data_IF_485284054506
#
_entry.id   IF_485284054506
#
_cell.length_a   1.000
_cell.length_b   1.000
_cell.length_c   1.000
_cell.angle_alpha   90.00
_cell.angle_beta   90.00
_cell.angle_gamma   90.00
#
_symmetry.space_group_name_H-M   'P 1'
#
loop_
_entity.id
_entity.type
_entity.pdbx_description
1 polymer ?
#
# COMPACT_ATOMS: atom_id res chain seq x y z
N UNK A 1 -3.67 21.17 -9.18
CA UNK A 1 -3.23 21.27 -8.04
C UNK A 1 -1.62 22.42 -8.02
N UNK A 2 -2.04 23.56 -7.22
CA UNK A 2 -1.87 24.72 -7.54
C UNK A 2 -0.47 25.26 -6.99
N UNK A 3 1.05 26.19 -7.81
CA UNK A 3 2.01 26.61 -7.67
C UNK A 3 1.98 27.55 -6.01
N UNK A 4 0.72 27.92 -6.28
CA UNK A 4 0.62 29.09 -4.63
C UNK A 4 0.56 28.69 -3.73
N UNK A 5 -0.21 26.93 -3.44
CA UNK A 5 0.14 25.93 -2.50
C UNK A 5 1.63 25.57 -1.79
N UNK A 6 2.44 25.59 -2.56
CA UNK A 6 3.64 25.49 -2.52
C UNK A 6 4.73 26.14 -2.28
N UNK A 7 3.82 27.26 -2.67
CA UNK A 7 4.83 28.56 -2.61
C UNK A 7 4.56 29.42 -1.30
N UNK A 8 3.46 29.16 -0.93
CA UNK A 8 3.09 29.35 0.74
C UNK A 8 3.63 28.93 1.81
N UNK A 9 3.55 27.54 1.28
CA UNK A 9 4.19 26.69 2.35
C UNK A 9 5.73 26.64 2.82
N UNK A 10 6.03 27.04 1.67
CA UNK A 10 7.79 27.24 1.40
C UNK A 10 8.05 28.49 2.33
N UNK A 11 7.71 29.52 2.06
CA UNK A 11 7.39 31.08 3.05
C UNK A 11 6.87 30.65 4.32
N UNK A 12 6.08 30.18 4.39
CA UNK A 12 6.08 29.37 5.99
C UNK A 12 7.16 29.04 6.69
N UNK A 13 7.79 28.58 6.25
CA UNK A 13 8.69 27.18 7.16
C UNK A 13 10.13 28.48 7.17
N UNK A 14 10.62 29.72 6.05
CA UNK A 14 11.39 30.45 6.17
C UNK A 14 11.06 31.36 7.59
N UNK A 15 9.82 31.92 7.54
CA UNK A 15 8.94 32.82 8.14
C UNK A 15 9.48 32.39 9.63
N UNK A 16 9.29 31.21 10.04
CA UNK A 16 9.05 30.02 11.34
C UNK A 16 10.65 30.24 11.84
N UNK A 17 11.41 30.01 10.75
CA UNK A 17 12.85 29.72 11.28
C UNK A 17 13.82 30.97 11.67
N UNK A 18 13.26 32.27 10.41
CA UNK A 18 13.58 33.44 10.76
C UNK A 18 12.70 34.09 12.44
N UNK A 19 11.91 34.32 12.72
CA UNK A 19 11.42 34.41 14.05
C UNK A 19 12.01 33.25 15.15
N UNK A 20 12.15 31.99 15.10
CA UNK A 20 12.87 31.82 16.37
C UNK A 20 13.88 32.04 16.31
N UNK A 21 14.89 32.31 15.69
CA UNK A 21 16.39 32.91 15.82
C UNK A 21 16.25 34.00 16.58
N UNK A 22 15.43 35.11 15.62
CA UNK A 22 14.96 36.36 15.90
C UNK A 22 14.92 36.43 17.76
N UNK A 23 13.97 35.38 17.56
CA UNK A 23 13.25 35.16 19.62
C UNK A 23 14.35 34.71 20.60
N UNK A 24 15.34 33.79 19.78
CA UNK A 24 16.75 34.02 20.46
C UNK A 24 17.31 34.50 21.08
N UNK A 25 18.01 35.21 19.59
CA UNK A 25 18.73 36.48 20.17
C UNK A 25 18.09 37.61 21.38
N UNK A 26 16.84 37.64 20.83
CA UNK A 26 16.15 39.01 21.69
C UNK A 26 15.84 38.66 23.39
N UNK A 27 16.06 37.21 23.48
CA UNK A 27 15.90 36.59 24.76
C UNK A 27 17.14 36.40 25.44
N UNK A 28 18.39 36.44 24.81
CA UNK A 28 20.13 35.91 24.94
C UNK A 28 20.51 37.68 25.59
N UNK A 29 19.89 38.37 24.35
CA UNK A 29 20.86 40.09 24.68
C UNK A 29 20.38 40.53 26.11
N UNK A 30 19.10 40.20 26.99
CA UNK A 30 19.77 41.29 28.24
C UNK A 30 20.23 40.09 29.56
N UNK A 31 20.85 38.90 29.16
CA UNK A 31 21.49 38.12 29.84
C UNK A 31 22.82 37.90 29.49
N UNK A 32 23.27 38.85 28.77
CA UNK A 32 24.71 38.91 28.29
C UNK A 32 26.14 38.79 29.14
N UNK A 33 25.19 39.66 30.31
CA UNK A 33 26.93 39.23 31.37
C UNK A 33 26.66 37.90 31.93
N UNK A 34 25.09 37.43 32.06
CA UNK A 34 25.57 35.80 32.60
C UNK A 34 25.79 34.89 31.35
N UNK A 35 26.53 34.99 30.50
CA UNK A 35 26.59 34.00 29.57
C UNK A 35 27.87 34.11 28.59
N UNK A 36 29.01 35.47 29.56
CA UNK A 36 29.94 35.47 28.95
C UNK A 36 30.97 34.27 29.25
N UNK A 37 31.22 33.63 29.33
CA UNK A 37 32.42 32.61 29.16
C UNK A 37 31.82 31.79 27.67
N UNK A 38 30.59 31.51 27.35
CA UNK A 38 30.63 31.06 25.91
C UNK A 38 29.00 31.23 25.51
N UNK A 39 29.04 32.21 24.54
CA UNK A 39 27.90 32.49 23.89
C UNK A 39 27.12 31.47 23.05
N UNK A 40 28.06 30.96 22.46
CA UNK A 40 27.39 29.84 20.90
C UNK A 40 26.53 28.45 21.31
N UNK A 41 26.21 28.31 22.68
CA UNK A 41 25.27 26.91 22.89
C UNK A 41 23.88 27.00 23.13
N UNK A 42 23.50 28.13 23.28
CA UNK A 42 22.31 27.75 22.98
C UNK A 42 21.80 28.35 21.65
N UNK A 43 22.85 29.12 20.83
CA UNK A 43 22.12 29.28 19.47
C UNK A 43 22.78 28.25 18.61
N UNK A 44 23.00 27.22 18.80
CA UNK A 44 23.55 26.07 18.62
C UNK A 44 21.79 25.11 18.87
N UNK A 45 21.49 24.94 19.78
CA UNK A 45 20.04 24.18 20.24
C UNK A 45 18.88 25.10 19.57
N UNK A 46 18.66 26.04 19.06
CA UNK A 46 17.76 26.93 18.19
C UNK A 46 17.93 26.47 16.69
N UNK A 47 19.69 26.32 16.21
CA UNK A 47 19.98 26.24 14.87
C UNK A 47 19.21 24.79 14.46
N UNK A 48 19.59 23.60 15.74
CA UNK A 48 19.40 22.07 15.64
C UNK A 48 17.87 21.97 15.30
N UNK A 49 17.24 22.96 16.47
CA UNK A 49 15.83 22.63 16.63
C UNK A 49 14.82 23.36 15.27
N UNK A 50 15.20 24.29 14.53
CA UNK A 50 14.80 24.60 13.36
C UNK A 50 14.93 23.59 12.10
N UNK A 51 16.15 23.03 12.27
CA UNK A 51 16.57 22.04 11.00
C UNK A 51 16.02 20.50 11.00
N UNK A 52 15.40 20.59 12.43
CA UNK A 52 14.96 19.42 12.28
C UNK A 52 13.34 19.33 12.10
N UNK A 53 12.66 20.51 12.93
CA UNK A 53 11.35 20.63 12.53
C UNK A 53 10.70 21.17 10.85
N UNK A 54 11.67 22.73 10.91
CA UNK A 54 11.26 23.03 9.25
C UNK A 54 12.53 22.96 8.34
N UNK A 55 13.45 22.29 7.98
CA UNK A 55 14.33 21.81 7.32
C UNK A 55 15.35 23.00 6.62
N UNK A 56 15.89 22.39 5.91
CA UNK A 56 17.40 22.96 5.63
C UNK A 56 17.47 24.37 5.04
N UNK A 57 16.74 25.20 4.28
CA UNK A 57 16.44 26.10 3.83
C UNK A 57 16.03 27.48 4.92
N UNK A 58 15.32 27.22 5.57
CA UNK A 58 15.41 28.25 7.06
C UNK A 58 16.66 27.77 7.96
N UNK A 59 17.11 26.85 8.05
CA UNK A 59 18.13 26.22 9.41
C UNK A 59 19.69 27.62 8.58
N UNK A 60 19.76 27.29 7.09
CA UNK A 60 20.51 28.39 7.02
C UNK A 60 20.42 29.60 7.27
N UNK A 61 19.26 30.37 7.04
CA UNK A 61 18.85 31.75 7.26
C UNK A 61 19.08 31.91 8.81
N UNK A 62 18.84 30.78 9.93
CA UNK A 62 19.07 31.01 11.52
C UNK A 62 20.23 30.50 11.84
N UNK A 63 21.19 30.31 10.86
CA UNK A 63 22.64 30.33 10.91
C UNK A 63 23.36 31.73 11.30
N UNK A 64 22.98 31.96 9.55
CA UNK A 64 23.01 33.47 9.44
C UNK A 64 22.47 34.99 10.34
N UNK A 65 21.90 34.53 10.87
CA UNK A 65 21.32 35.56 11.95
C UNK A 65 21.48 35.52 13.00
N UNK A 66 22.37 34.16 13.88
CA UNK A 66 22.61 33.90 14.98
C UNK A 66 24.29 34.01 14.84
N UNK A 67 24.94 33.86 14.28
CA UNK A 67 26.36 33.95 13.33
C UNK A 67 26.25 35.70 14.11
N UNK A 68 25.47 36.41 12.88
CA UNK A 68 25.92 37.55 13.36
C UNK A 68 25.34 38.50 14.70
N UNK A 69 24.51 37.95 15.06
CA UNK A 69 24.11 38.29 16.57
C UNK A 69 24.91 38.15 17.62
N UNK A 70 25.84 36.69 17.60
CA UNK A 70 26.93 36.78 18.30
C UNK A 70 28.11 37.83 18.12
N UNK A 71 28.31 37.62 17.17
CA UNK A 71 29.53 38.92 16.61
C UNK A 71 29.18 40.24 16.83
N UNK A 72 28.01 41.01 16.63
CA UNK A 72 27.36 42.68 16.82
C UNK A 72 27.36 42.67 18.54
N UNK A 73 26.64 41.57 19.35
CA UNK A 73 26.21 41.59 20.25
C UNK A 73 27.03 41.37 21.57
N UNK A 74 27.83 40.52 21.06
CA UNK A 74 28.46 39.87 22.03
C UNK A 74 30.37 39.35 22.52
N UNK A 75 30.63 39.68 21.20
CA UNK A 75 32.30 39.98 21.10
C UNK A 75 32.81 41.38 21.15
N UNK A 76 34.05 41.23 22.27
CA UNK A 76 34.15 43.05 21.94
C UNK A 76 35.90 43.20 20.77
N UNK A 77 35.29 44.35 20.02
CA UNK A 77 34.82 46.04 20.26
C UNK A 77 33.38 45.38 20.09
N UNK A 78 32.10 45.73 20.73
CA UNK A 78 30.90 46.01 21.04
C UNK A 78 30.15 47.22 19.55
N UNK A 79 29.51 46.77 18.62
CA UNK A 79 29.50 47.38 17.66
C UNK A 79 30.28 47.32 16.53
N UNK A 80 31.51 47.07 16.25
CA UNK A 80 32.26 47.12 15.61
C UNK A 80 32.03 45.81 14.32
N UNK A 81 32.02 45.56 13.63
CA UNK A 81 32.49 44.35 12.52
C UNK A 81 33.80 44.15 12.32
N UNK A 82 35.28 43.87 13.02
CA UNK A 82 36.20 43.26 13.27
C UNK A 82 36.30 41.59 12.77
N UNK A 83 36.48 41.56 10.98
CA UNK A 83 36.31 40.28 10.94
C UNK A 83 37.72 39.63 11.51
N UNK A 84 37.55 38.48 11.94
CA UNK A 84 38.33 38.06 12.76
C UNK A 84 38.61 36.27 12.22
N UNK A 85 39.57 35.85 11.99
CA UNK A 85 39.64 34.36 11.83
C UNK A 85 38.94 33.10 12.45
N UNK A 86 38.48 33.64 13.54
CA UNK A 86 37.64 32.86 14.76
C UNK A 86 36.00 32.81 14.30
N UNK A 87 36.11 34.27 13.91
CA UNK A 87 34.33 34.14 13.36
C UNK A 87 34.05 33.27 11.97
N UNK A 88 34.85 33.97 11.38
CA UNK A 88 35.09 32.52 10.20
C UNK A 88 35.17 31.12 10.14
N UNK A 89 35.43 30.42 11.42
CA UNK A 89 35.83 28.86 11.59
C UNK A 89 34.32 28.63 12.39
N UNK A 90 34.03 29.41 13.21
CA UNK A 90 32.75 29.38 13.79
C UNK A 90 31.33 29.17 12.84
N UNK A 91 31.23 29.94 11.69
CA UNK A 91 30.05 30.22 11.14
C UNK A 91 30.55 29.04 10.00
N UNK A 92 31.76 28.80 9.41
CA UNK A 92 31.85 27.64 8.70
C UNK A 92 31.71 26.04 9.78
N UNK A 93 31.57 26.46 10.76
CA UNK A 93 31.53 24.85 11.57
C UNK A 93 29.64 24.85 11.80
N UNK A 94 29.14 25.89 11.92
CA UNK A 94 27.63 25.97 12.25
C UNK A 94 27.00 25.35 10.71
N UNK A 95 27.47 26.00 9.72
CA UNK A 95 27.27 26.01 8.34
C UNK A 95 27.03 24.49 7.97
N UNK A 96 28.44 23.16 8.09
CA UNK A 96 28.73 21.97 7.97
C UNK A 96 27.45 21.17 8.87
N UNK A 97 27.53 21.32 10.53
CA UNK A 97 26.94 20.41 11.38
C UNK A 97 25.54 20.66 10.69
N UNK A 98 24.83 22.14 10.26
CA UNK A 98 23.61 22.65 9.51
C UNK A 98 23.66 21.51 8.15
N UNK A 99 24.00 21.79 7.07
CA UNK A 99 23.99 20.94 6.12
C UNK A 99 24.31 19.48 6.40
N UNK A 100 24.67 18.76 7.49
CA UNK A 100 25.40 17.39 8.37
C UNK A 100 23.51 17.01 8.61
N UNK A 101 22.81 17.41 9.47
CA UNK A 101 21.81 17.41 9.67
C UNK A 101 20.53 17.48 9.30
N UNK A 102 20.71 18.69 7.98
CA UNK A 102 19.55 18.26 6.99
C UNK A 102 20.02 17.58 5.98
N UNK A 103 21.17 16.82 5.66
CA UNK A 103 20.98 15.70 4.70
C UNK A 103 20.54 14.62 5.42
N UNK A 104 21.04 14.16 6.52
CA UNK A 104 20.70 12.99 7.56
C UNK A 104 19.11 13.37 7.85
N UNK A 105 18.31 13.65 7.63
CA UNK A 105 16.93 14.12 8.32
C UNK A 105 16.29 13.78 7.11
N UNK A 106 16.88 14.44 5.71
CA UNK A 106 16.73 14.50 4.35
C UNK A 106 16.22 12.83 4.19
N UNK A 107 17.25 12.28 4.17
CA UNK A 107 18.05 10.96 3.55
C UNK A 107 16.95 9.75 4.42
N UNK A 108 16.57 10.42 6.06
CA UNK A 108 15.94 9.28 6.80
C UNK A 108 14.97 9.70 6.34
N UNK A 109 14.05 10.80 5.59
CA UNK A 109 12.67 10.60 5.07
C UNK A 109 12.36 10.02 4.06
N UNK A 110 13.36 9.99 3.27
CA UNK A 110 13.52 9.53 2.00
C UNK A 110 13.19 8.06 2.50
N UNK A 111 14.15 7.26 3.27
CA UNK A 111 14.02 5.78 3.53
C UNK A 111 12.66 5.50 4.09
N UNK A 112 12.00 6.30 4.77
CA UNK A 112 10.88 6.39 5.65
C UNK A 112 9.69 5.90 4.81
N UNK A 113 9.55 6.75 3.61
CA UNK A 113 8.38 7.23 2.94
C UNK A 113 8.94 5.92 1.65
N UNK A 114 10.52 5.53 1.42
CA UNK A 114 10.30 4.41 0.50
C UNK A 114 9.55 3.21 1.08
N UNK A 115 10.17 3.00 2.39
CA UNK A 115 9.44 2.07 3.05
C UNK A 115 7.71 1.45 3.91
N UNK A 116 7.48 2.50 3.24
CA UNK A 116 6.18 2.87 3.54
C UNK A 116 4.96 3.05 2.33
N UNK A 117 5.76 2.88 1.22
CA UNK A 117 5.86 2.79 -0.57
C UNK A 117 5.84 1.11 -0.46
N UNK A 118 6.67 0.33 0.09
CA UNK A 118 7.17 -1.02 -0.08
C UNK A 118 5.77 -1.76 0.51
N UNK A 119 5.46 -1.43 1.78
CA UNK A 119 4.74 -2.05 2.90
C UNK A 119 3.39 -1.62 2.44
N UNK A 120 3.47 -0.49 1.47
CA UNK A 120 1.82 -0.81 1.14
C UNK A 120 1.28 -1.67 -0.15
N UNK A 121 2.43 -1.57 -1.25
CA UNK A 121 2.54 -2.25 -2.50
C UNK A 121 2.19 -3.82 -1.68
N UNK A 122 3.63 -5.01 -0.29
CA UNK A 122 3.52 -5.64 0.22
C UNK A 122 1.97 -6.48 0.30
N UNK A 123 1.52 -5.06 1.46
CA UNK A 123 -0.02 -5.50 1.78
C UNK A 123 -0.89 -6.08 0.81
N UNK A 124 -0.77 -4.62 0.02
CA UNK A 124 -2.11 -4.87 -1.20
C UNK A 124 -1.76 -6.13 -2.13
N UNK A 125 -0.65 -6.58 -2.01
CA UNK A 125 -0.12 -8.08 -2.62
C UNK A 125 -0.71 -8.91 -2.43
N UNK A 126 -0.35 -8.75 -0.64
CA UNK A 126 -0.86 -10.00 0.13
C UNK A 126 -2.14 -10.12 0.09
N UNK A 127 -3.18 -9.20 0.27
CA UNK A 127 -4.25 -8.71 0.40
C UNK A 127 -5.29 -9.76 -0.63
N UNK A 128 -4.40 -9.05 -2.00
CA UNK A 128 -4.84 -10.21 -2.97
C UNK A 128 -5.02 -11.49 -3.19
N UNK A 129 -3.49 -11.96 -2.58
CA UNK A 129 -3.44 -13.24 -2.68
C UNK A 129 -4.41 -14.29 -1.74
N UNK A 130 -4.50 -13.38 -0.33
CA UNK A 130 -5.16 -14.00 0.11
C UNK A 130 -6.95 -14.25 -0.56
N UNK A 131 -7.42 -13.20 -0.83
CA UNK A 131 -8.48 -12.99 -1.30
C UNK A 131 -8.36 -14.41 -2.44
N UNK A 132 -7.53 -14.46 -3.41
CA UNK A 132 -7.77 -15.48 -4.50
C UNK A 132 -7.15 -17.11 -3.85
N UNK A 133 -6.81 -17.39 -2.54
CA UNK A 133 -6.86 -18.30 -1.86
C UNK A 133 -8.24 -18.59 -1.32
N UNK A 134 -8.99 -17.51 -0.43
CA UNK A 134 -9.75 -17.28 0.39
C UNK A 134 -11.52 -18.27 -1.04
N UNK A 135 -11.25 -17.22 -2.21
CA UNK A 135 -12.01 -17.83 -3.33
C UNK A 135 -11.54 -19.28 -3.84
N UNK A 136 -10.49 -19.68 -3.87
CA UNK A 136 -10.25 -21.21 -3.95
C UNK A 136 -10.66 -21.87 -2.64
N UNK A 137 -10.65 -21.72 -1.52
CA UNK A 137 -11.38 -22.42 -0.36
C UNK A 137 -12.68 -22.88 -0.46
N UNK A 138 -13.52 -21.99 -0.40
CA UNK A 138 -14.47 -21.59 -0.71
C UNK A 138 -15.21 -22.29 -2.23
N UNK A 139 -14.37 -22.47 -3.45
CA UNK A 139 -14.67 -23.15 -4.21
C UNK A 139 -14.48 -24.53 -3.84
N UNK A 140 -13.58 -25.04 -3.30
CA UNK A 140 -13.43 -26.66 -3.15
C UNK A 140 -14.72 -26.83 -2.09
N UNK A 141 -15.12 -26.04 -0.97
CA UNK A 141 -15.87 -26.70 -0.76
C UNK A 141 -17.20 -26.95 -1.48
N UNK A 142 -17.36 -25.79 -1.99
CA UNK A 142 -18.67 -25.91 -2.40
C UNK A 142 -18.71 -27.28 -3.56
N UNK A 143 -17.73 -27.40 -3.99
CA UNK A 143 -17.57 -28.50 -5.16
C UNK A 143 -17.73 -29.87 -4.21
N UNK A 144 -17.01 -29.94 -3.00
CA UNK A 144 -16.70 -30.78 -1.98
C UNK A 144 -18.39 -31.26 -1.68
N UNK A 145 -19.22 -30.30 -1.78
CA UNK A 145 -20.74 -30.52 -1.50
C UNK A 145 -21.94 -30.83 -2.65
N UNK A 146 -21.23 -30.28 -3.71
CA UNK A 146 -21.82 -30.73 -4.63
C UNK A 146 -21.47 -32.60 -5.20
N UNK A 147 -20.71 -32.93 -5.16
CA UNK A 147 -19.99 -34.25 -5.15
C UNK A 147 -20.61 -34.84 -4.18
N UNK A 148 -20.53 -34.13 -2.72
CA UNK A 148 -21.29 -35.38 -1.72
C UNK A 148 -22.93 -35.59 -1.76
N UNK A 149 -23.73 -34.94 -2.37
CA UNK A 149 -25.21 -34.63 -2.95
C UNK A 149 -25.13 -36.28 -3.66
N UNK A 150 -24.69 -36.47 -4.98
CA UNK A 150 -24.86 -37.01 -6.33
C UNK A 150 -24.29 -38.62 -5.48
N UNK A 151 -22.98 -38.84 -4.86
CA UNK A 151 -22.68 -39.50 -4.09
C UNK A 151 -23.50 -40.37 -3.59
N UNK A 152 -23.75 -39.59 -2.21
CA UNK A 152 -24.90 -39.88 -1.20
C UNK A 152 -26.02 -40.94 -1.93
N UNK A 153 -26.71 -40.13 -3.01
CA UNK A 153 -27.57 -40.79 -3.95
C UNK A 153 -27.08 -42.24 -4.60
N UNK A 154 -26.05 -42.28 -5.08
CA UNK A 154 -26.33 -43.05 -5.57
C UNK A 154 -25.33 -44.64 -4.64
N UNK A 155 -25.16 -44.40 -3.06
CA UNK A 155 -24.84 -44.61 -2.54
C UNK A 155 -26.00 -45.60 -2.08
N UNK A 156 -27.34 -44.97 -1.67
CA UNK A 156 -28.53 -45.30 -0.94
C UNK A 156 -28.77 -46.08 -2.04
N UNK A 157 -28.93 -45.48 -3.34
CA UNK A 157 -29.58 -46.70 -4.40
C UNK A 157 -28.95 -48.14 -4.51
N UNK A 158 -27.11 -48.11 -4.17
CA UNK A 158 -26.69 -49.35 -4.17
C UNK A 158 -26.96 -50.33 -2.85
N UNK A 159 -27.25 -49.77 -1.54
CA UNK A 159 -27.64 -50.16 -0.35
C UNK A 159 -29.22 -51.25 -1.26
N UNK A 160 -30.04 -49.89 -1.61
CA UNK A 160 -31.15 -50.57 -1.94
C UNK A 160 -31.27 -51.79 -2.78
N UNK A 161 -30.30 -51.54 -3.82
CA UNK A 161 -29.75 -52.79 -4.90
C UNK A 161 -29.58 -54.26 -3.94
N UNK A 162 -28.57 -54.04 -2.75
CA UNK A 162 -27.94 -55.06 -2.13
C UNK A 162 -28.98 -55.94 -1.50
N UNK A 163 -30.27 -54.99 -0.90
CA UNK A 163 -31.44 -55.54 -0.30
C UNK A 163 -32.26 -56.72 -1.22
N UNK A 164 -32.39 -55.95 -2.56
CA UNK A 164 -32.97 -56.33 -3.43
C UNK A 164 -32.50 -57.88 -4.01
N UNK A 165 -33.08 -58.88 -3.58
CA UNK A 165 -32.32 -60.39 -4.11
C UNK A 165 -32.76 -60.70 -5.21
N UNK A 166 -33.89 -60.22 -6.07
CA UNK A 166 -34.46 -60.65 -7.37
C UNK A 166 -34.47 -58.86 -8.18
N UNK A 167 -34.46 -59.32 -9.79
CA UNK A 167 -34.64 -57.92 -10.41
C UNK A 167 -36.14 -57.92 -10.19
N UNK A 168 -36.30 -56.74 -9.81
CA UNK A 168 -38.10 -55.73 -9.71
C UNK A 168 -37.74 -54.91 -10.27
N UNK A 169 -38.97 -53.87 -10.43
CA UNK A 169 -39.51 -52.46 -10.62
C UNK A 169 -38.41 -51.43 -9.43
N UNK A 170 -37.79 -52.09 -8.36
CA UNK A 170 -36.97 -51.23 -7.55
C UNK A 170 -35.68 -51.15 -7.93
N UNK A 171 -35.27 -52.55 -8.25
CA UNK A 171 -34.11 -52.52 -8.71
C UNK A 171 -33.51 -51.91 -10.39
N UNK A 172 -34.84 -51.80 -10.74
CA UNK A 172 -34.53 -50.91 -12.30
C UNK A 172 -34.55 -49.19 -11.54
N UNK A 173 -35.50 -49.28 -10.78
CA UNK A 173 -35.15 -47.42 -10.77
C UNK A 173 -34.30 -47.12 -10.14
N UNK A 174 -33.47 -47.91 -9.04
CA UNK A 174 -32.07 -47.70 -7.90
C UNK A 174 -31.14 -47.69 -9.36
N UNK A 175 -31.13 -48.59 -10.32
CA UNK A 175 -29.94 -48.33 -11.65
C UNK A 175 -29.88 -47.28 -12.23
N UNK A 176 -31.64 -46.54 -12.53
CA UNK A 176 -31.61 -45.29 -12.80
C UNK A 176 -31.12 -44.39 -12.40
N UNK A 177 -31.22 -44.43 -11.34
CA UNK A 177 -31.12 -43.02 -10.33
C UNK A 177 -29.42 -43.40 -10.26
N UNK A 178 -28.68 -44.23 -10.13
CA UNK A 178 -27.09 -44.66 -10.46
C UNK A 178 -26.37 -44.21 -11.81
N UNK A 179 -26.72 -43.94 -12.87
CA UNK A 179 -26.80 -43.77 -13.88
C UNK A 179 -26.99 -42.09 -14.03
N UNK A 180 -27.75 -41.64 -13.89
CA UNK A 180 -28.35 -40.46 -14.14
C UNK A 180 -27.14 -39.47 -12.95
N UNK A 181 -26.81 -39.51 -11.64
CA UNK A 181 -26.38 -39.79 -11.40
C UNK A 181 -24.52 -39.23 -11.18
N UNK A 182 -24.19 -40.97 -11.79
CA UNK A 182 -22.87 -40.74 -12.78
C UNK A 182 -22.69 -39.67 -13.85
N UNK A 183 -23.64 -39.81 -14.99
CA UNK A 183 -23.84 -38.97 -15.48
C UNK A 183 -24.15 -37.15 -15.07
N UNK A 184 -24.39 -37.18 -14.25
CA UNK A 184 -24.14 -35.93 -13.09
C UNK A 184 -22.73 -35.44 -12.97
N UNK A 185 -22.25 -35.87 -12.73
CA UNK A 185 -20.70 -36.24 -11.59
C UNK A 185 -19.76 -35.32 -12.67
N UNK A 186 -20.29 -36.32 -14.07
CA UNK A 186 -19.58 -36.18 -15.20
C UNK A 186 -19.08 -35.12 -16.15
N UNK A 187 -20.62 -34.29 -15.77
CA UNK A 187 -20.82 -33.32 -16.38
C UNK A 187 -20.11 -32.47 -15.49
N UNK A 188 -20.12 -32.53 -14.36
CA UNK A 188 -19.35 -31.20 -13.15
C UNK A 188 -18.33 -31.50 -13.55
N UNK A 189 -17.44 -32.38 -13.94
CA UNK A 189 -15.72 -32.75 -13.49
C UNK A 189 -15.84 -32.26 -15.16
N UNK A 190 -16.68 -32.47 -16.24
CA UNK A 190 -16.02 -31.75 -17.34
C UNK A 190 -16.32 -30.26 -17.58
N UNK A 191 -17.82 -29.93 -16.70
CA UNK A 191 -17.55 -28.04 -16.08
C UNK A 191 -16.01 -27.16 -15.57
N UNK A 192 -15.18 -27.99 -14.39
CA UNK A 192 -14.67 -28.03 -13.57
C UNK A 192 -13.48 -27.80 -14.91
N UNK A 193 -12.41 -28.68 -15.57
CA UNK A 193 -12.12 -28.83 -16.77
C UNK A 193 -11.82 -27.72 -17.63
N UNK A 194 -13.18 -27.53 -17.84
CA UNK A 194 -13.58 -26.11 -18.70
C UNK A 194 -12.82 -25.02 -18.32
N UNK A 195 -13.12 -24.63 -16.97
CA UNK A 195 -12.99 -23.49 -15.52
C UNK A 195 -11.41 -22.99 -15.92
N UNK A 196 -10.85 -24.92 -15.65
CA UNK A 196 -9.47 -24.50 -15.60
C UNK A 196 -8.43 -23.99 -16.74
N UNK A 197 -9.12 -24.78 -17.43
CA UNK A 197 -8.84 -24.33 -19.12
C UNK A 197 -8.77 -22.72 -19.47
N UNK A 198 -9.76 -22.25 -18.89
CA UNK A 198 -10.07 -20.50 -19.22
C UNK A 198 -9.29 -19.88 -18.29
N UNK A 199 -8.56 -20.24 -17.01
CA UNK A 199 -8.44 -19.63 -15.99
C UNK A 199 -6.62 -19.87 -16.05
N UNK A 200 -6.13 -20.81 -17.05
CA UNK A 200 -4.91 -20.91 -17.28
C UNK A 200 -4.72 -20.40 -19.06
N UNK A 201 -5.47 -19.42 -19.41
CA UNK A 201 -5.66 -18.83 -20.62
C UNK A 201 -5.26 -19.65 -22.10
N UNK A 202 -5.83 -21.02 -21.50
CA UNK A 202 -5.67 -22.65 -22.42
C UNK A 202 -6.87 -22.11 -23.47
N UNK A 203 -7.60 -21.51 -23.72
CA UNK A 203 -8.88 -21.37 -24.63
C UNK A 203 -8.48 -21.26 -26.25
N UNK A 204 -8.55 -22.37 -27.03
CA UNK A 204 -7.77 -21.78 -28.48
C UNK A 204 -9.57 -22.33 -29.33
N UNK A 205 -9.74 -20.57 -29.64
CA UNK A 205 -10.71 -20.47 -30.33
C UNK A 205 -10.36 -20.67 -31.48
N UNK A 206 -11.42 -21.84 -31.94
CA UNK A 206 -11.68 -22.50 -33.68
C UNK A 206 -12.81 -21.45 -34.93
N UNK A 207 -12.24 -20.31 -35.06
CA UNK A 207 -12.91 -19.36 -35.96
C UNK A 207 -13.69 -20.26 -37.16
N UNK A 208 -14.53 -20.47 -36.93
CA UNK A 208 -15.35 -21.23 -38.67
C UNK A 208 -16.78 -20.07 -38.50
N UNK A 209 -17.24 -19.92 -40.38
CA UNK A 209 -18.62 -19.55 -40.51
C UNK A 209 -19.34 -20.36 -40.03
N UNK A 210 -20.39 -20.29 -39.50
CA UNK A 210 -21.44 -20.70 -38.60
C UNK A 210 -22.81 -19.61 -38.86
N UNK A 211 -23.77 -20.65 -39.32
CA UNK A 211 -25.10 -19.85 -39.51
C UNK A 211 -25.25 -19.26 -37.95
N UNK A 212 -26.02 -18.10 -37.70
CA UNK A 212 -26.67 -17.19 -36.97
C UNK A 212 -27.89 -17.92 -36.60
N UNK A 213 -28.75 -17.55 -37.68
CA UNK A 213 -30.16 -18.33 -37.35
C UNK A 213 -29.88 -19.49 -37.11
N UNK A 214 -29.21 -20.50 -37.56
CA UNK A 214 -29.64 -22.05 -36.45
C UNK A 214 -29.18 -21.81 -35.67
N UNK A 215 -28.44 -21.30 -35.04
CA UNK A 215 -27.31 -21.42 -33.83
C UNK A 215 -28.42 -20.67 -32.91
N UNK A 216 -29.06 -19.59 -33.30
CA UNK A 216 -30.25 -18.82 -32.12
C UNK A 216 -31.42 -19.77 -32.22
N UNK A 217 -31.64 -20.60 -33.27
CA UNK A 217 -32.49 -21.83 -33.51
C UNK A 217 -32.99 -22.57 -32.28
N UNK A 218 -31.44 -22.91 -32.10
CA UNK A 218 -31.08 -24.41 -31.16
C UNK A 218 -30.95 -24.13 -29.67
N UNK A 219 -30.08 -22.35 -29.46
CA UNK A 219 -30.52 -21.87 -28.30
C UNK A 219 -31.91 -21.17 -27.79
N UNK A 220 -33.15 -21.18 -28.63
CA UNK A 220 -34.35 -21.16 -28.43
C UNK A 220 -35.05 -22.25 -27.97
N UNK A 221 -34.76 -23.48 -28.31
CA UNK A 221 -35.33 -24.44 -28.78
C UNK A 221 -34.72 -25.44 -27.50
N UNK A 222 -33.80 -25.31 -26.86
CA UNK A 222 -32.78 -25.42 -25.35
C UNK A 222 -33.69 -25.17 -24.47
N UNK A 223 -34.05 -23.93 -24.47
CA UNK A 223 -33.98 -23.07 -23.58
C UNK A 223 -35.50 -22.98 -23.11
N UNK A 224 -36.75 -23.48 -24.50
CA UNK A 224 -37.91 -23.71 -24.10
C UNK A 224 -38.00 -24.88 -23.58
N UNK A 225 -37.39 -25.99 -24.19
CA UNK A 225 -37.63 -27.15 -23.00
C UNK A 225 -37.18 -27.05 -21.95
N UNK A 226 -37.02 -26.58 -21.40
CA UNK A 226 -35.88 -26.55 -20.61
C UNK A 226 -36.96 -25.31 -19.43
N UNK A 227 -38.27 -24.88 -19.96
CA UNK A 227 -39.09 -23.89 -19.37
C UNK A 227 -39.02 -22.58 -18.40
N UNK A 228 -37.53 -22.06 -18.91
CA UNK A 228 -37.27 -21.05 -18.95
C UNK A 228 -37.79 -19.72 -19.76
N UNK A 229 -38.71 -19.74 -20.95
CA UNK A 229 -39.50 -18.51 -22.04
C UNK A 229 -40.27 -18.24 -21.70
N UNK A 230 -40.94 -18.33 -20.55
CA UNK A 230 -41.93 -17.56 -20.15
C UNK A 230 -41.91 -16.53 -19.48
#
# INVERSE_FOLDING_TARGET
>A
MSLDRIRAHRAGRYLFGVAASVSTVAVLIPLRFLIEPLPAPPFLLTVIAVAWFVGLGPALVSVAVCAFAIDYWFIPPLYAVTTTWHEIASVVSFAMVGVVVAWLTATRRQVEDDRKALLARERAARASAEAANRAKDEFVAVLGHEFRNPLSAISTAVQLLDRVGKPDDTATSAREVIARQARNIARMVDDLMEVNRIAAGKIRLDPRPMDLAETVRRCVATLSGAGRTE
#
